data_IF_430982467381
#
_entry.id   IF_430982467381
#
_cell.length_a   1.000
_cell.length_b   1.000
_cell.length_c   1.000
_cell.angle_alpha   90.00
_cell.angle_beta   90.00
_cell.angle_gamma   90.00
#
_symmetry.space_group_name_H-M   'P 1'
#
loop_
_entity.id
_entity.type
_entity.pdbx_description
1 polymer ?
#
# COMPACT_ATOMS: atom_id res chain seq x y z
N UNK A 1 -10.83 21.45 12.77
CA UNK A 1 -9.86 20.35 12.35
C UNK A 1 -11.34 18.87 12.13
N UNK A 2 -11.87 18.36 11.35
CA UNK A 2 -12.20 16.89 12.07
C UNK A 2 -11.34 16.13 12.18
N UNK A 3 -11.56 15.31 12.90
CA UNK A 3 -10.84 14.41 13.73
C UNK A 3 -10.73 13.00 12.44
N UNK A 4 -9.77 11.97 12.94
CA UNK A 4 -9.46 10.91 11.88
C UNK A 4 -10.51 10.23 12.12
N UNK A 5 -11.02 9.80 12.91
CA UNK A 5 -12.15 8.81 13.15
C UNK A 5 -13.42 9.27 11.93
N UNK A 6 -13.45 10.52 12.06
CA UNK A 6 -14.35 10.94 11.32
C UNK A 6 -14.49 11.23 9.79
N UNK A 7 -13.06 11.47 9.44
CA UNK A 7 -12.57 11.23 8.52
C UNK A 7 -12.62 9.56 7.32
N UNK A 8 -12.18 8.86 9.21
CA UNK A 8 -12.45 7.51 8.32
C UNK A 8 -13.57 6.85 8.18
N UNK A 9 -14.38 7.52 8.80
CA UNK A 9 -15.60 6.64 8.80
C UNK A 9 -16.64 7.06 7.45
N UNK A 10 -16.27 8.20 7.31
CA UNK A 10 -16.43 9.77 5.91
C UNK A 10 -16.30 8.83 4.55
N UNK A 11 -14.81 8.53 4.47
CA UNK A 11 -14.01 7.41 3.46
C UNK A 11 -14.39 5.89 3.31
N UNK A 12 -14.98 5.46 4.49
CA UNK A 12 -15.58 3.80 4.28
C UNK A 12 -17.07 4.31 3.51
N UNK A 13 -17.95 5.04 4.12
CA UNK A 13 -19.30 5.41 3.54
C UNK A 13 -19.30 5.61 1.98
N UNK A 14 -18.23 6.66 1.56
CA UNK A 14 -18.22 7.05 0.35
C UNK A 14 -17.70 5.70 -0.77
N UNK A 15 -16.94 4.99 0.15
CA UNK A 15 -16.25 3.46 -0.61
C UNK A 15 -17.62 2.71 -1.01
N UNK A 16 -18.20 2.66 0.11
CA UNK A 16 -19.37 1.50 -0.08
C UNK A 16 -20.52 1.88 -0.97
N UNK A 17 -20.75 3.18 -0.86
CA UNK A 17 -21.83 4.11 -1.64
C UNK A 17 -21.25 4.12 -3.11
N UNK A 18 -19.89 3.72 -3.60
CA UNK A 18 -19.28 3.68 -4.65
C UNK A 18 -19.43 2.35 -5.13
N UNK A 19 -20.29 1.21 -4.39
CA UNK A 19 -20.39 0.07 -4.90
C UNK A 19 -18.77 -0.77 -4.59
N UNK A 20 -18.04 -0.58 -3.81
CA UNK A 20 -16.34 -0.88 -2.91
C UNK A 20 -17.35 -2.29 -2.07
N UNK A 21 -16.78 -3.52 -1.91
CA UNK A 21 -17.14 -4.20 -0.90
C UNK A 21 -17.03 -4.31 0.21
N UNK A 22 -15.25 -4.02 0.18
CA UNK A 22 -14.49 -3.19 1.37
C UNK A 22 -13.64 -1.69 1.05
N UNK A 23 -13.42 -1.73 2.11
CA UNK A 23 -12.66 -0.09 2.55
C UNK A 23 -11.33 -0.42 3.71
N UNK A 24 -10.18 -0.71 3.57
CA UNK A 24 -9.08 -0.82 4.18
C UNK A 24 -8.58 0.43 4.54
N UNK A 25 -8.74 1.18 5.86
CA UNK A 25 -7.36 2.02 5.83
C UNK A 25 -5.85 1.74 6.74
N UNK A 26 -4.71 1.95 6.08
CA UNK A 26 -3.77 1.59 6.49
C UNK A 26 -2.77 3.00 6.90
N UNK A 27 -1.19 2.75 8.00
CA UNK A 27 -0.79 3.75 8.23
C UNK A 27 0.16 3.73 6.97
N UNK A 28 0.91 4.79 6.26
CA UNK A 28 2.02 4.65 5.22
C UNK A 28 3.31 4.85 6.11
N UNK A 29 3.47 3.15 6.00
CA UNK A 29 4.97 3.04 6.65
C UNK A 29 5.39 1.80 5.86
N UNK A 30 7.38 1.95 5.85
CA UNK A 30 7.82 0.77 4.67
C UNK A 30 7.67 -0.57 5.40
N UNK A 31 7.35 -1.33 4.54
CA UNK A 31 6.53 -3.09 5.03
C UNK A 31 8.06 -3.80 4.69
N UNK A 32 8.72 -3.62 6.29
CA UNK A 32 9.79 -4.59 6.10
C UNK A 32 9.94 -5.74 6.20
N UNK A 33 8.69 -6.46 6.69
CA UNK A 33 8.58 -8.35 6.43
C UNK A 33 8.75 -8.33 4.75
N UNK A 34 7.25 -7.50 4.03
CA UNK A 34 7.27 -7.95 2.84
C UNK A 34 8.65 -7.60 1.94
N UNK A 35 9.38 -6.73 2.59
CA UNK A 35 10.38 -6.10 1.92
C UNK A 35 10.92 -7.30 1.69
N UNK A 36 11.58 -8.07 2.96
CA UNK A 36 12.83 -9.65 2.57
C UNK A 36 11.67 -10.59 2.54
N UNK A 37 10.82 -10.61 2.00
CA UNK A 37 10.39 -11.73 1.19
C UNK A 37 10.39 -11.55 -0.11
N UNK A 38 9.89 -9.87 -0.70
CA UNK A 38 10.01 -9.96 -2.07
C UNK A 38 11.19 -9.88 -2.27
N UNK A 39 12.31 -9.42 -1.85
CA UNK A 39 14.04 -9.83 -1.86
C UNK A 39 14.84 -11.21 -2.14
N UNK A 40 14.08 -12.33 -1.19
CA UNK A 40 14.00 -13.43 -1.30
C UNK A 40 13.54 -14.06 -2.68
N UNK A 41 12.35 -13.97 -2.27
CA UNK A 41 11.54 -14.51 -4.13
C UNK A 41 12.13 -13.93 -5.51
N UNK A 42 12.77 -12.05 -5.66
CA UNK A 42 13.21 -12.17 -6.33
C UNK A 42 14.98 -12.79 -6.77
N UNK A 43 15.71 -13.11 -5.64
CA UNK A 43 17.01 -13.87 -5.33
C UNK A 43 16.40 -15.24 -6.41
N UNK A 44 15.56 -15.81 -5.85
CA UNK A 44 14.85 -16.75 -6.07
C UNK A 44 14.83 -17.02 -7.59
N UNK A 45 14.70 -15.78 -8.41
CA UNK A 45 14.44 -16.09 -9.77
C UNK A 45 12.60 -16.50 -9.79
N UNK A 46 11.81 -16.42 -8.98
CA UNK A 46 10.55 -16.45 -9.16
C UNK A 46 9.59 -15.84 -9.69
N UNK A 47 10.54 -14.62 -10.27
CA UNK A 47 9.43 -13.69 -11.14
C UNK A 47 9.61 -14.16 -12.52
N UNK A 48 9.90 -15.31 -12.82
CA UNK A 48 10.06 -15.84 -14.21
C UNK A 48 10.07 -14.55 -15.61
N UNK A 49 9.11 -14.53 -16.10
CA UNK A 49 9.45 -13.31 -17.32
C UNK A 49 9.66 -11.74 -17.19
N UNK A 50 8.53 -11.87 -15.86
CA UNK A 50 8.25 -10.45 -15.01
C UNK A 50 9.39 -9.49 -14.64
N UNK A 51 10.01 -8.98 -15.66
CA UNK A 51 11.51 -8.33 -14.92
C UNK A 51 11.39 -7.16 -14.23
N UNK A 52 10.48 -5.97 -14.67
CA UNK A 52 10.01 -5.58 -13.71
C UNK A 52 9.57 -5.37 -12.02
N UNK A 53 9.61 -6.47 -11.94
CA UNK A 53 9.28 -6.58 -10.50
C UNK A 53 10.71 -6.33 -9.86
N UNK A 54 11.87 -6.55 -10.41
CA UNK A 54 13.22 -6.29 -9.74
C UNK A 54 13.22 -4.47 -9.44
N UNK A 55 12.64 -3.70 -10.96
CA UNK A 55 12.54 -2.42 -10.91
C UNK A 55 11.84 -1.58 -9.50
N UNK A 56 12.32 -0.51 -9.13
CA UNK A 56 12.12 0.21 -8.21
C UNK A 56 11.39 -0.04 -6.56
N UNK A 57 12.16 -1.44 -6.34
CA UNK A 57 11.61 -2.09 -5.19
C UNK A 57 11.54 -1.48 -4.08
N UNK A 58 12.44 -0.32 -3.75
CA UNK A 58 12.28 0.63 -2.72
C UNK A 58 10.83 1.72 -2.75
N UNK A 59 9.91 1.87 -3.67
CA UNK A 59 8.79 2.34 -4.04
C UNK A 59 7.57 1.32 -3.60
N UNK A 60 8.21 0.02 -3.91
CA UNK A 60 7.13 -0.94 -3.40
C UNK A 60 6.67 -1.72 -2.19
N UNK A 61 7.95 -1.02 -1.50
CA UNK A 61 7.83 -1.51 -0.10
C UNK A 61 7.61 -0.04 0.82
N UNK A 62 8.02 1.03 0.44
CA UNK A 62 7.79 1.87 1.12
C UNK A 62 6.61 2.76 0.38
N UNK A 63 5.37 3.70 0.78
CA UNK A 63 4.62 4.18 0.07
C UNK A 63 4.58 5.88 0.34
N UNK A 64 5.22 5.53 1.29
CA UNK A 64 6.10 7.21 1.71
C UNK A 64 7.02 7.80 0.41
N UNK A 65 7.84 6.95 -0.08
CA UNK A 65 8.64 7.00 -0.84
C UNK A 65 8.14 7.49 -2.74
N UNK A 66 7.00 7.28 -2.46
CA UNK A 66 5.91 7.36 -3.87
C UNK A 66 5.42 8.24 -3.74
N UNK A 67 4.38 8.24 -2.72
CA UNK A 67 4.13 10.12 -2.52
C UNK A 67 4.38 10.69 -1.03
N UNK A 68 5.34 11.66 -1.48
CA UNK A 68 5.99 12.34 -0.44
C UNK A 68 5.30 12.86 0.76
N UNK A 69 5.23 12.63 1.68
CA UNK A 69 4.11 12.98 3.08
C UNK A 69 2.88 12.16 3.29
N UNK A 70 2.40 11.04 2.62
CA UNK A 70 1.79 10.08 2.89
C UNK A 70 2.04 9.75 3.87
N UNK A 71 0.28 9.36 4.72
CA UNK A 71 0.43 9.48 6.28
C UNK A 71 -0.54 8.29 6.10
N UNK A 72 -1.14 7.28 5.34
CA UNK A 72 -2.42 6.46 5.43
C UNK A 72 -2.14 6.31 3.81
N UNK A 73 -2.50 4.99 3.45
CA UNK A 73 -2.60 4.29 2.10
C UNK A 73 -4.75 3.77 2.33
N UNK A 74 -5.31 3.69 1.63
CA UNK A 74 -6.78 3.19 1.29
C UNK A 74 -6.80 2.25 0.01
N UNK A 75 -7.20 1.06 1.03
CA UNK A 75 -7.55 -0.18 0.38
C UNK A 75 -8.54 -0.56 -0.22
N UNK A 76 -9.22 -0.94 -1.32
CA UNK A 76 -10.95 -0.61 -2.03
C UNK A 76 -10.58 -2.91 -2.67
#
# INVERSE_FOLDING_TARGET
MASVQEQTAKIKQLANSLGFEFCGIAKAVKLEEDARRLEQWLNKGMHGKMQYMENHFDLRIDPQKLVPGAKSVITL
#
